data_IF_795912794187
#
_entry.id   IF_795912794187
#
_cell.length_a   1.000
_cell.length_b   1.000
_cell.length_c   1.000
_cell.angle_alpha   90.00
_cell.angle_beta   90.00
_cell.angle_gamma   90.00
#
_symmetry.space_group_name_H-M   'P 1'
#
loop_
_entity.id
_entity.type
_entity.pdbx_description
1 polymer ?
#
# COMPACT_ATOMS: atom_id res chain seq x y z
N UNK A 1 4.93 -11.84 -4.56
CA UNK A 1 3.90 -11.06 -5.17
C UNK A 1 3.13 -12.10 -4.28
N UNK A 2 2.15 -11.89 -3.23
CA UNK A 2 1.33 -12.53 -2.36
C UNK A 2 -0.14 -12.38 -2.85
N UNK A 3 -1.09 -13.34 -2.37
CA UNK A 3 -2.61 -12.98 -2.38
C UNK A 3 -3.04 -11.51 -2.62
N UNK A 4 -2.80 -11.02 -1.62
CA UNK A 4 -3.29 -9.82 -0.97
C UNK A 4 -2.96 -8.47 -1.84
N UNK A 5 -0.98 -8.50 -2.40
CA UNK A 5 -0.87 -7.69 -2.97
C UNK A 5 -1.02 -8.20 -4.87
N UNK A 6 -2.01 -9.40 -5.16
CA UNK A 6 -2.58 -9.30 -6.70
C UNK A 6 -3.94 -9.11 -6.96
N UNK A 7 -4.80 -8.86 -5.58
CA UNK A 7 -5.74 -8.34 -5.15
C UNK A 7 -6.06 -7.16 -5.60
N UNK A 8 -5.05 -6.53 -4.46
CA UNK A 8 -4.97 -4.63 -4.23
C UNK A 8 -4.64 -4.13 -5.75
N UNK A 9 -3.98 -4.93 -6.95
CA UNK A 9 -3.52 -4.30 -8.13
C UNK A 9 -4.53 -4.09 -8.99
N UNK A 10 -5.76 -5.15 -9.10
CA UNK A 10 -6.86 -5.14 -9.42
C UNK A 10 -7.79 -4.17 -8.57
N UNK A 11 -7.78 -3.30 -7.48
CA UNK A 11 -8.91 -2.52 -6.88
C UNK A 11 -10.07 -3.51 -6.48
N UNK A 12 -9.47 -4.85 -6.39
CA UNK A 12 -10.92 -5.62 -5.90
C UNK A 12 -11.14 -6.06 -3.82
N UNK A 13 -11.77 -4.52 -3.12
CA UNK A 13 -11.99 -4.17 -2.31
C UNK A 13 -11.92 -5.24 -1.09
N UNK A 14 -13.62 -6.33 -1.58
CA UNK A 14 -13.52 -6.72 -1.27
C UNK A 14 -12.91 -8.32 -0.89
N UNK A 15 -12.48 -8.66 -2.34
CA UNK A 15 -11.18 -9.46 -1.92
C UNK A 15 -9.84 -9.53 -0.84
N UNK A 16 -9.55 -7.71 -0.63
CA UNK A 16 -8.96 -7.76 0.11
C UNK A 16 -9.14 -7.53 1.52
N UNK A 17 -10.59 -7.30 1.91
CA UNK A 17 -10.97 -7.56 3.16
C UNK A 17 -10.90 -8.99 3.30
N UNK A 18 -11.35 -9.57 2.71
CA UNK A 18 -11.84 -11.31 3.13
C UNK A 18 -10.21 -11.20 3.51
N UNK A 19 -9.32 -11.35 2.69
CA UNK A 19 -7.92 -11.53 3.09
C UNK A 19 -7.34 -11.21 4.24
N UNK A 20 -7.75 -9.89 4.50
CA UNK A 20 -6.93 -9.19 6.01
C UNK A 20 -8.06 -10.28 6.95
N UNK A 21 -9.14 -10.20 6.79
CA UNK A 21 -9.89 -11.02 7.62
C UNK A 21 -9.41 -12.42 8.05
N UNK A 22 -8.59 -13.50 6.94
CA UNK A 22 -7.58 -14.50 6.77
C UNK A 22 -6.61 -14.36 7.61
N UNK A 23 -6.32 -13.15 8.12
CA UNK A 23 -5.19 -13.04 8.57
C UNK A 23 -3.91 -12.63 7.77
N UNK A 24 -4.12 -12.56 6.08
CA UNK A 24 -2.93 -12.40 5.32
C UNK A 24 -1.75 -10.55 5.90
N UNK A 25 -1.00 -11.17 5.89
CA UNK A 25 0.28 -10.60 6.00
C UNK A 25 0.32 -8.97 5.23
N UNK A 26 -0.39 -8.01 6.45
CA UNK A 26 -0.55 -6.88 5.40
C UNK A 26 0.41 -5.73 4.96
N UNK A 27 1.59 -6.33 6.02
CA UNK A 27 3.13 -5.83 5.53
C UNK A 27 3.85 -7.08 5.01
N UNK A 28 3.34 -7.86 4.20
CA UNK A 28 3.84 -8.90 3.38
C UNK A 28 5.39 -8.20 2.56
N UNK A 29 6.33 -9.14 2.33
CA UNK A 29 7.38 -8.17 1.77
C UNK A 29 7.10 -7.85 0.53
N UNK A 30 7.79 -6.99 0.05
CA UNK A 30 7.58 -5.97 -1.41
C UNK A 30 7.39 -7.35 -2.72
N UNK A 31 6.51 -7.08 -3.95
CA UNK A 31 6.34 -8.13 -4.92
C UNK A 31 7.70 -8.13 -5.42
N UNK A 32 8.78 -9.42 -5.75
CA UNK A 32 9.35 -9.51 -6.63
C UNK A 32 9.33 -8.50 -8.09
N UNK A 33 8.15 -8.52 -8.90
CA UNK A 33 7.58 -7.78 -10.04
C UNK A 33 7.89 -6.25 -10.12
N UNK A 34 8.15 -6.12 -9.13
CA UNK A 34 8.01 -4.47 -8.74
C UNK A 34 9.02 -3.69 -7.44
N UNK A 35 9.35 -4.60 -6.51
CA UNK A 35 9.92 -4.48 -5.72
C UNK A 35 9.11 -3.19 -4.73
N UNK A 36 7.94 -3.47 -4.59
CA UNK A 36 7.65 -3.08 -3.77
C UNK A 36 6.07 -3.35 -2.73
N UNK A 37 6.09 -3.15 -1.23
CA UNK A 37 4.92 -3.61 -1.02
C UNK A 37 3.82 -2.74 -1.53
N UNK A 38 2.65 -3.40 -0.42
CA UNK A 38 1.18 -3.12 -1.08
C UNK A 38 0.79 -1.95 -0.70
N UNK A 39 1.12 -0.88 0.21
CA UNK A 39 1.09 0.40 0.11
C UNK A 39 1.89 1.44 -0.09
N UNK A 40 3.17 0.98 -0.86
CA UNK A 40 3.48 1.56 -1.86
C UNK A 40 3.32 1.81 -3.40
N UNK A 41 2.80 0.37 -3.11
CA UNK A 41 1.97 0.51 -4.92
C UNK A 41 0.63 0.87 -4.38
N UNK A 42 -0.12 0.79 -3.38
CA UNK A 42 -1.11 2.09 -3.30
C UNK A 42 -0.67 3.74 -3.58
N UNK A 43 0.05 3.70 -2.86
CA UNK A 43 0.91 5.52 -2.68
C UNK A 43 1.23 5.17 -4.36
N UNK A 44 1.66 4.87 -4.82
CA UNK A 44 2.30 5.21 -6.68
C UNK A 44 1.29 5.02 -7.79
N UNK A 45 0.35 4.37 -7.43
CA UNK A 45 -0.93 4.16 -8.38
C UNK A 45 -2.50 4.86 -8.00
N UNK A 46 -2.26 5.49 -6.40
CA UNK A 46 -3.29 6.31 -6.01
C UNK A 46 -4.78 5.73 -5.64
N UNK A 47 -4.32 4.48 -5.42
CA UNK A 47 -5.09 3.53 -4.73
C UNK A 47 -5.90 4.02 -3.25
N UNK A 48 -6.19 5.06 -3.15
CA UNK A 48 -6.99 5.85 -1.60
C UNK A 48 -7.45 4.59 -0.73
N UNK A 49 -8.78 3.94 -1.25
CA UNK A 49 -9.49 3.12 -0.48
C UNK A 49 -8.67 1.78 -0.08
N UNK A 50 -7.60 1.60 -1.07
CA UNK A 50 -6.82 -0.09 -0.70
C UNK A 50 -5.77 1.00 0.67
N UNK A 51 -5.54 1.71 0.56
CA UNK A 51 -4.63 2.70 1.42
C UNK A 51 -4.68 2.81 2.64
N UNK A 52 -6.49 3.33 2.58
CA UNK A 52 -7.51 3.26 3.56
C UNK A 52 -7.37 2.11 5.07
N UNK A 53 -7.74 1.03 3.97
CA UNK A 53 -7.83 -0.49 4.62
C UNK A 53 -6.66 -1.22 5.18
N UNK A 54 -5.39 -0.53 4.48
CA UNK A 54 -4.49 -1.20 4.96
C UNK A 54 -3.58 -0.33 6.39
N UNK A 55 -4.15 1.13 6.26
CA UNK A 55 -4.20 2.03 7.43
C UNK A 55 -4.56 1.02 8.73
N UNK A 56 -5.80 1.11 8.19
CA UNK A 56 -6.88 0.50 9.34
C UNK A 56 -6.41 -0.88 9.54
N UNK A 57 -6.05 -1.35 9.36
CA UNK A 57 -5.12 -2.87 9.68
C UNK A 57 -3.75 -2.76 10.40
N UNK A 58 -3.06 -1.62 10.24
CA UNK A 58 -2.25 -1.35 11.47
C UNK A 58 -0.95 -1.33 10.31
N UNK A 59 -0.65 -1.20 9.18
CA UNK A 59 0.26 -1.30 8.28
C UNK A 59 1.33 -0.10 8.86
N UNK A 60 2.56 -0.44 8.94
CA UNK A 60 3.40 0.17 9.26
C UNK A 60 3.75 1.32 7.86
N UNK A 61 3.25 2.42 7.80
CA UNK A 61 3.52 3.32 6.89
C UNK A 61 4.86 3.77 6.99
N UNK A 62 5.64 3.76 7.94
CA UNK A 62 7.47 3.77 8.39
C UNK A 62 8.10 3.13 7.22
N UNK A 63 7.52 1.70 6.95
CA UNK A 63 7.85 0.12 6.73
C UNK A 63 8.64 0.49 5.49
N UNK A 64 9.62 -0.61 5.00
CA UNK A 64 11.07 -0.52 4.51
C UNK A 64 10.70 0.13 3.57
N UNK A 65 11.74 0.65 2.63
CA UNK A 65 11.78 1.72 1.86
C UNK A 65 11.69 0.47 0.62
N UNK A 66 11.07 0.97 -0.51
CA UNK A 66 10.67 -0.24 -1.72
C UNK A 66 12.47 -0.34 -2.47
N UNK A 67 12.32 -1.85 -2.48
CA UNK A 67 13.63 -2.49 -3.23
C UNK A 67 13.70 -1.63 -4.81
N UNK A 68 12.64 -1.31 -5.35
CA UNK A 68 13.16 -0.61 -6.54
C UNK A 68 12.90 1.10 -6.18
N UNK A 69 13.89 2.03 -6.98
CA UNK A 69 14.18 3.31 -6.69
C UNK A 69 13.79 3.78 -5.34
N UNK A 70 13.53 2.59 -4.02
CA UNK A 70 14.12 3.18 -2.65
C UNK A 70 12.82 4.66 -2.17
N UNK A 71 11.77 4.29 -2.63
CA UNK A 71 10.76 5.38 -2.51
C UNK A 71 9.66 4.44 -1.27
N UNK A 72 9.37 5.47 -0.38
CA UNK A 72 8.59 5.12 0.29
C UNK A 72 6.94 5.29 -0.42
N UNK A 73 5.45 5.03 0.66
CA UNK A 73 4.56 5.11 0.17
C UNK A 73 3.90 6.86 -0.52
N UNK A 74 4.35 7.52 0.27
CA UNK A 74 4.34 9.12 0.50
C UNK A 74 5.38 9.89 -0.23
N UNK A 75 6.23 9.77 -0.86
CA UNK A 75 7.13 9.83 -1.43
C UNK A 75 6.75 9.35 -3.27
N UNK A 76 6.56 8.38 -3.11
CA UNK A 76 6.17 7.78 -4.41
C UNK A 76 4.32 8.38 -4.98
N UNK A 77 3.75 9.13 -3.95
CA UNK A 77 2.21 9.61 -4.09
C UNK A 77 2.23 10.98 -4.45
N UNK A 78 3.62 11.79 -3.95
CA UNK A 78 4.04 13.14 -3.82
C UNK A 78 4.87 13.54 -5.24
N UNK A 79 5.84 12.38 -5.76
CA UNK A 79 6.27 12.24 -7.48
C UNK A 79 5.04 12.10 -8.24
N UNK A 80 4.27 11.64 -8.08
CA UNK A 80 3.01 11.41 -8.84
C UNK A 80 1.93 12.30 -8.53
N UNK A 81 2.18 13.51 -7.97
CA UNK A 81 0.86 14.45 -7.67
C UNK A 81 -0.25 13.36 -6.97
N UNK A 82 -0.64 12.59 -6.26
CA UNK A 82 -1.62 12.04 -5.38
C UNK A 82 -2.26 12.72 -4.51
N UNK A 83 -2.92 13.98 -4.71
CA UNK A 83 -2.91 14.83 -3.62
C UNK A 83 -3.79 13.90 -2.63
N UNK A 84 -4.97 13.15 -2.88
CA UNK A 84 -5.32 12.82 -1.60
C UNK A 84 -4.97 11.44 -1.34
N UNK A 85 -4.20 10.87 -1.15
CA UNK A 85 -3.06 10.19 -1.06
C UNK A 85 -1.96 10.71 -0.30
N UNK A 86 -1.15 11.37 -0.48
CA UNK A 86 -0.44 12.37 -0.03
C UNK A 86 -1.36 12.49 1.14
N UNK A 87 -2.80 13.25 1.33
CA UNK A 87 -3.14 13.94 2.79
C UNK A 87 -3.52 12.72 3.61
N UNK A 88 -4.25 11.31 2.72
CA UNK A 88 -3.96 10.18 3.59
C UNK A 88 -3.20 9.55 4.16
N UNK A 89 -1.98 9.41 4.03
CA UNK A 89 -0.66 9.09 3.98
C UNK A 89 -0.32 10.03 5.53
N UNK A 90 -0.04 11.63 5.07
CA UNK A 90 0.01 12.34 6.53
C UNK A 90 -0.54 12.49 7.77
N UNK A 91 -2.18 12.43 7.76
CA UNK A 91 -3.13 12.20 8.60
C UNK A 91 -3.01 10.50 9.58
N UNK A 92 -2.17 9.45 8.84
CA UNK A 92 -2.19 8.38 9.31
C UNK A 92 -0.40 8.27 9.98
N UNK A 93 -0.04 8.81 9.62
CA UNK A 93 1.38 9.23 10.14
C UNK A 93 1.45 10.27 11.82
N UNK A 94 0.61 10.90 11.69
CA UNK A 94 -0.11 11.75 12.97
C UNK A 94 -0.31 11.15 14.40
#
# INVERSE_FOLDING_TARGET
RTALQAVAEKSNIELVQILLAAGADVDAPAANTAGVTLLQAAGLSGYVRVATILLDAGTDTNGNRASKYGRTALEGAVEHGRIDMVQLLLNADA
#
